data_IF_905782298491
#
_entry.id   IF_905782298491
#
_cell.length_a   1.000
_cell.length_b   1.000
_cell.length_c   1.000
_cell.angle_alpha   90.00
_cell.angle_beta   90.00
_cell.angle_gamma   90.00
#
_symmetry.space_group_name_H-M   'P 1'
#
loop_
_entity.id
_entity.type
_entity.pdbx_description
1 polymer ?
#
# COMPACT_ATOMS: atom_id res chain seq x y z
N UNK A 1 -27.76 -45.54 50.09
CA UNK A 1 -27.46 -44.98 48.56
C UNK A 1 -27.11 -43.77 48.09
N UNK A 2 -25.39 -44.16 48.07
CA UNK A 2 -24.51 -42.85 48.15
C UNK A 2 -24.83 -42.04 46.90
N UNK A 3 -25.58 -41.22 46.65
CA UNK A 3 -25.48 -40.08 44.90
C UNK A 3 -23.78 -40.10 44.65
N UNK A 4 -23.62 -40.28 43.83
CA UNK A 4 -22.75 -40.12 42.87
C UNK A 4 -22.55 -38.85 42.53
N UNK A 5 -21.83 -38.25 43.06
CA UNK A 5 -21.75 -36.57 42.91
C UNK A 5 -20.81 -36.37 41.41
N UNK A 6 -20.93 -36.94 40.49
CA UNK A 6 -20.23 -36.46 38.95
C UNK A 6 -20.06 -35.11 38.81
N UNK A 7 -18.99 -34.23 39.36
CA UNK A 7 -19.16 -32.88 39.04
C UNK A 7 -19.07 -32.73 37.38
N UNK A 8 -20.20 -31.95 37.25
CA UNK A 8 -20.36 -31.22 36.16
C UNK A 8 -19.52 -29.91 35.56
N UNK A 9 -18.62 -30.41 34.58
CA UNK A 9 -17.35 -29.80 33.33
C UNK A 9 -17.78 -28.28 34.07
N UNK A 10 -17.12 -27.49 34.60
CA UNK A 10 -17.48 -25.96 34.55
C UNK A 10 -17.39 -25.52 32.86
N UNK A 11 -18.29 -25.00 32.51
CA UNK A 11 -17.89 -24.47 30.76
C UNK A 11 -17.60 -23.39 31.31
N UNK A 12 -17.27 -22.82 29.91
CA UNK A 12 -15.83 -21.90 29.71
C UNK A 12 -16.09 -20.43 30.18
N UNK A 13 -17.39 -20.42 30.07
CA UNK A 13 -18.61 -19.25 31.22
C UNK A 13 -18.42 -19.53 32.70
N UNK A 14 -17.88 -20.21 33.24
CA UNK A 14 -18.18 -20.46 35.12
C UNK A 14 -16.72 -19.91 35.22
N UNK A 15 -15.59 -19.72 34.54
CA UNK A 15 -14.39 -19.16 34.55
C UNK A 15 -14.40 -18.02 35.91
N UNK A 16 -13.71 -17.53 36.87
CA UNK A 16 -13.38 -15.98 37.85
C UNK A 16 -13.23 -14.98 36.72
N UNK A 17 -13.66 -13.84 36.75
CA UNK A 17 -13.78 -12.62 36.24
C UNK A 17 -12.09 -12.62 35.68
N UNK A 18 -11.52 -12.37 36.18
CA UNK A 18 -9.89 -11.94 36.02
C UNK A 18 -9.26 -13.31 35.26
N UNK A 19 -9.57 -14.56 35.45
CA UNK A 19 -9.23 -15.26 34.32
C UNK A 19 -9.59 -15.30 32.93
N UNK A 20 -10.52 -15.06 32.99
CA UNK A 20 -11.62 -14.50 31.37
C UNK A 20 -11.07 -12.90 30.97
N UNK A 21 -11.09 -11.85 32.02
CA UNK A 21 -10.20 -10.63 31.48
C UNK A 21 -8.41 -10.65 31.01
N UNK A 22 -7.91 -11.70 31.50
CA UNK A 22 -6.59 -12.13 31.12
C UNK A 22 -6.44 -13.03 29.44
N UNK A 23 -7.56 -14.14 29.62
CA UNK A 23 -7.85 -14.94 28.37
C UNK A 23 -8.19 -13.90 27.48
N UNK A 24 -9.60 -12.88 27.82
CA UNK A 24 -9.32 -12.07 26.42
C UNK A 24 -8.63 -10.67 25.99
N UNK A 25 -7.67 -10.62 27.03
CA UNK A 25 -6.81 -9.47 27.01
C UNK A 25 -5.66 -10.29 25.64
N UNK A 26 -5.35 -11.70 25.70
CA UNK A 26 -4.63 -12.56 24.64
C UNK A 26 -4.94 -12.46 23.43
N UNK A 27 -6.74 -12.20 23.29
CA UNK A 27 -7.50 -12.32 22.08
C UNK A 27 -7.22 -11.63 21.19
N UNK A 28 -6.99 -11.65 19.72
CA UNK A 28 -6.67 -10.88 18.80
C UNK A 28 -8.20 -9.98 18.45
N UNK A 29 -8.50 -8.58 17.70
CA UNK A 29 -9.51 -8.07 17.88
C UNK A 29 -10.51 -8.93 16.60
N UNK A 30 -9.97 -9.40 15.62
CA UNK A 30 -11.25 -10.33 14.72
C UNK A 30 -11.13 -10.89 15.67
N UNK A 31 -10.85 -12.22 16.57
CA UNK A 31 -11.04 -13.41 17.07
C UNK A 31 -12.24 -13.07 18.41
N UNK A 32 -11.83 -11.86 18.68
CA UNK A 32 -13.37 -11.29 19.90
C UNK A 32 -14.14 -10.60 19.42
N UNK A 33 -14.26 -10.73 17.94
CA UNK A 33 -15.45 -9.61 17.28
C UNK A 33 -16.34 -11.43 16.91
N UNK A 34 -15.48 -12.42 16.56
CA UNK A 34 -16.28 -13.41 16.59
C UNK A 34 -16.98 -14.59 17.72
N UNK A 35 -15.77 -14.14 18.74
CA UNK A 35 -16.31 -15.01 19.67
C UNK A 35 -17.35 -14.05 20.22
N UNK A 36 -17.76 -13.08 20.09
CA UNK A 36 -18.95 -11.93 20.35
C UNK A 36 -20.26 -12.58 19.73
N UNK A 37 -20.03 -12.86 18.54
CA UNK A 37 -20.86 -12.85 17.95
C UNK A 37 -21.34 -14.44 18.03
N UNK A 38 -20.60 -15.52 19.12
CA UNK A 38 -21.66 -17.11 19.35
C UNK A 38 -22.39 -17.48 19.81
N UNK A 39 -22.04 -16.29 20.68
CA UNK A 39 -23.52 -16.31 22.14
C UNK A 39 -23.44 -15.14 22.77
N UNK A 40 -25.66 -15.61 23.47
CA UNK A 40 -25.18 -13.87 25.02
C UNK A 40 -24.06 -13.58 25.57
N UNK A 41 -23.89 -14.95 26.23
CA UNK A 41 -22.93 -14.65 27.37
C UNK A 41 -21.72 -14.17 26.54
N UNK A 42 -21.16 -15.10 25.66
CA UNK A 42 -19.89 -14.24 25.19
C UNK A 42 -20.02 -12.91 24.80
N UNK A 43 -21.26 -12.29 24.27
CA UNK A 43 -21.34 -11.08 24.20
C UNK A 43 -21.82 -9.86 26.17
N UNK A 44 -21.82 -10.60 26.79
CA UNK A 44 -21.75 -9.97 27.90
C UNK A 44 -20.54 -10.04 28.22
N UNK A 45 -19.27 -10.49 27.93
CA UNK A 45 -17.96 -10.99 28.21
C UNK A 45 -17.00 -9.95 27.07
N UNK A 46 -17.29 -9.93 26.30
CA UNK A 46 -16.38 -8.85 25.46
C UNK A 46 -17.47 -7.85 24.89
N UNK A 47 -17.54 -6.97 25.91
CA UNK A 47 -18.60 -6.20 25.32
C UNK A 47 -18.16 -4.37 24.45
N UNK A 48 -18.57 -4.36 23.55
CA UNK A 48 -18.27 -3.25 22.67
C UNK A 48 -17.46 -1.92 22.82
N UNK A 49 -17.84 -1.21 24.36
CA UNK A 49 -16.66 -0.42 25.03
C UNK A 49 -15.37 -1.01 25.06
N UNK A 50 -15.01 -2.74 25.32
CA UNK A 50 -13.71 -2.98 24.74
C UNK A 50 -13.03 -3.29 23.66
N UNK A 51 -13.89 -3.76 23.09
CA UNK A 51 -13.70 -3.83 21.34
C UNK A 51 -13.11 -2.51 20.73
N UNK A 52 -14.20 -1.33 21.03
CA UNK A 52 -13.89 0.41 21.15
C UNK A 52 -12.51 0.80 21.42
N UNK A 53 -12.02 0.12 22.55
CA UNK A 53 -10.58 0.25 23.75
C UNK A 53 -9.40 -0.05 22.38
N UNK A 54 -9.73 -1.64 22.16
CA UNK A 54 -8.67 -2.02 21.27
C UNK A 54 -8.90 -1.72 20.05
N UNK A 55 -9.71 -1.74 19.28
CA UNK A 55 -9.69 -0.60 17.71
C UNK A 55 -9.37 0.43 17.83
N UNK A 56 -9.69 1.57 18.91
CA UNK A 56 -8.43 2.90 19.05
C UNK A 56 -7.40 2.59 18.95
N UNK A 57 -6.84 1.72 20.05
CA UNK A 57 -5.48 1.01 20.34
C UNK A 57 -4.73 0.70 18.80
N UNK A 58 -5.04 -0.26 18.48
CA UNK A 58 -4.59 -0.68 16.89
C UNK A 58 -4.01 0.35 15.97
N UNK A 59 -5.50 1.23 15.89
CA UNK A 59 -5.70 2.22 14.98
C UNK A 59 -4.65 2.96 15.16
N UNK A 60 -4.37 3.68 16.63
CA UNK A 60 -3.22 3.99 16.56
C UNK A 60 -2.03 3.77 16.42
N UNK A 61 -2.05 2.57 17.16
CA UNK A 61 -0.45 2.11 16.71
C UNK A 61 -0.04 2.19 15.08
N UNK A 62 -0.61 1.48 14.10
CA UNK A 62 -1.10 1.22 13.19
C UNK A 62 -0.53 3.41 12.41
N UNK A 63 -1.35 4.30 13.17
CA UNK A 63 -0.74 5.34 12.74
C UNK A 63 0.65 6.09 13.36
N UNK A 64 1.19 5.42 14.22
CA UNK A 64 2.74 5.70 14.69
C UNK A 64 3.34 4.61 14.03
N UNK A 65 3.47 3.75 13.60
CA UNK A 65 4.18 3.17 12.86
C UNK A 65 4.24 3.87 11.31
N UNK A 66 3.15 4.01 10.70
CA UNK A 66 2.85 4.57 9.47
C UNK A 66 3.73 6.04 9.66
N UNK A 67 3.61 6.89 10.60
CA UNK A 67 4.48 7.98 10.82
C UNK A 67 5.66 7.99 10.74
N UNK A 68 6.15 6.80 11.42
CA UNK A 68 7.99 6.42 11.58
C UNK A 68 8.26 5.90 10.06
N UNK A 69 7.42 5.16 9.49
CA UNK A 69 8.08 5.15 8.29
C UNK A 69 7.73 6.02 7.33
N UNK A 70 7.03 6.75 7.27
CA UNK A 70 7.39 8.26 6.68
C UNK A 70 8.52 9.19 6.77
N UNK A 71 8.59 9.42 8.28
CA UNK A 71 9.81 9.80 8.70
C UNK A 71 11.34 9.23 7.94
N UNK A 72 11.37 7.97 8.37
CA UNK A 72 12.41 7.36 7.66
C UNK A 72 12.88 7.24 6.35
N UNK A 73 11.37 7.66 5.15
CA UNK A 73 11.36 7.47 3.66
C UNK A 73 12.00 9.27 3.70
N UNK A 74 11.77 10.15 4.84
CA UNK A 74 12.04 11.69 4.11
C UNK A 74 13.49 11.61 4.75
N UNK A 75 14.15 11.07 5.48
CA UNK A 75 15.52 10.86 5.83
C UNK A 75 15.88 10.07 4.83
N UNK A 76 15.24 8.79 3.55
CA UNK A 76 16.59 8.65 3.07
C UNK A 76 16.08 9.66 1.71
N UNK A 77 15.39 9.72 1.57
CA UNK A 77 15.11 10.85 0.63
C UNK A 77 16.06 12.07 0.69
N UNK A 78 15.75 12.95 1.43
CA UNK A 78 16.75 13.92 2.02
C UNK A 78 18.18 13.78 1.53
N UNK A 79 18.69 12.26 2.45
CA UNK A 79 20.28 12.02 1.84
C UNK A 79 20.28 11.70 0.25
N UNK A 80 19.26 11.15 -0.17
CA UNK A 80 19.75 10.84 -1.55
C UNK A 80 19.80 11.96 -2.14
N UNK A 81 18.59 13.18 -2.08
CA UNK A 81 18.73 14.24 -2.62
C UNK A 81 20.03 15.06 -2.16
N UNK A 82 21.20 15.06 -1.09
CA UNK A 82 22.20 15.34 -1.15
C UNK A 82 23.13 15.24 -2.34
N UNK A 83 23.54 13.49 -1.92
CA UNK A 83 24.07 12.80 -2.93
C UNK A 83 24.10 13.33 -4.06
N UNK A 84 22.35 13.18 -4.83
CA UNK A 84 22.61 13.86 -6.20
C UNK A 84 22.93 15.09 -6.51
N UNK A 85 22.99 15.77 -5.48
CA UNK A 85 23.62 17.10 -5.68
C UNK A 85 24.96 17.42 -5.50
N UNK A 86 25.57 16.81 -5.22
CA UNK A 86 27.04 16.35 -4.50
C UNK A 86 27.96 15.71 -6.10
N UNK A 87 27.21 14.96 -6.75
CA UNK A 87 27.64 14.45 -8.35
C UNK A 87 26.62 14.70 -8.95
N UNK A 88 26.85 15.77 -9.68
CA UNK A 88 25.43 16.07 -11.05
C UNK A 88 26.33 15.43 -11.90
N UNK A 89 25.23 14.44 -12.61
CA UNK A 89 25.84 13.78 -13.71
C UNK A 89 26.28 14.56 -14.83
N UNK A 90 28.06 14.86 -15.30
CA UNK A 90 27.74 15.92 -16.24
C UNK A 90 27.28 15.52 -17.73
N UNK A 91 26.56 14.68 -18.25
CA UNK A 91 25.88 14.64 -19.44
C UNK A 91 24.25 14.34 -19.09
N UNK A 92 23.63 14.31 -17.96
CA UNK A 92 22.26 15.06 -17.63
C UNK A 92 21.84 16.68 -17.77
N UNK A 93 22.00 16.91 -19.19
CA UNK A 93 21.14 18.14 -19.86
C UNK A 93 19.94 18.08 -18.38
N UNK A 94 19.50 19.33 -17.98
CA UNK A 94 18.31 19.57 -17.12
C UNK A 94 17.19 19.26 -17.44
N UNK A 95 17.09 18.92 -18.60
CA UNK A 95 15.27 18.54 -19.45
C UNK A 95 15.40 16.86 -19.74
N UNK A 96 16.32 16.50 -19.13
CA UNK A 96 15.81 14.96 -18.76
C UNK A 96 15.33 14.43 -17.89
N UNK A 97 13.82 14.95 -17.27
CA UNK A 97 13.55 14.67 -15.95
C UNK A 97 12.37 12.91 -16.02
N UNK A 98 13.35 12.44 -17.53
CA UNK A 98 12.22 11.48 -17.20
C UNK A 98 12.36 9.85 -17.08
N UNK A 99 13.96 9.18 -16.26
CA UNK A 99 13.87 7.96 -15.79
C UNK A 99 14.33 8.26 -14.84
N UNK A 100 15.63 8.80 -14.28
CA UNK A 100 16.23 8.39 -12.98
C UNK A 100 15.41 8.86 -11.43
N UNK A 101 14.58 10.25 -11.86
CA UNK A 101 13.88 11.04 -10.74
C UNK A 101 13.12 9.76 -10.85
N UNK A 102 12.19 9.69 -11.59
CA UNK A 102 10.97 8.75 -11.60
C UNK A 102 11.26 7.27 -11.03
N UNK A 103 12.71 6.17 -11.38
CA UNK A 103 12.93 4.89 -11.22
C UNK A 103 13.51 5.04 -9.63
N UNK A 104 13.35 6.53 -8.77
CA UNK A 104 14.63 6.56 -7.66
C UNK A 104 13.54 7.06 -6.77
N UNK A 105 12.75 8.02 -7.39
CA UNK A 105 12.00 8.74 -6.37
C UNK A 105 10.33 7.25 -6.35
N UNK A 106 10.15 6.84 -7.60
CA UNK A 106 8.98 5.77 -7.06
C UNK A 106 9.51 4.50 -6.50
N UNK A 107 11.09 4.30 -6.30
CA UNK A 107 10.83 2.74 -4.94
C UNK A 107 11.32 3.69 -3.44
N UNK A 108 12.27 4.74 -3.23
CA UNK A 108 12.62 5.29 -1.85
C UNK A 108 11.27 5.73 -1.60
N UNK A 109 10.00 6.67 -2.34
CA UNK A 109 9.16 7.18 -1.89
C UNK A 109 7.85 6.21 -1.72
N UNK A 110 7.95 5.24 -2.42
CA UNK A 110 6.43 4.59 -2.62
C UNK A 110 6.17 3.78 -1.52
N UNK A 111 5.49 3.66 -0.79
CA UNK A 111 5.01 2.35 0.39
C UNK A 111 4.44 1.48 -0.38
N UNK A 112 5.39 0.19 -0.28
CA UNK A 112 4.71 -1.23 -0.71
C UNK A 112 3.59 -1.71 -0.31
N UNK A 113 3.78 -1.29 0.96
CA UNK A 113 2.23 -1.54 2.19
C UNK A 113 1.50 -0.02 2.56
N UNK A 114 0.29 -0.23 2.71
CA UNK A 114 -0.79 0.52 3.57
C UNK A 114 -1.23 -0.17 4.30
N UNK A 115 -1.42 0.68 5.61
CA UNK A 115 -3.03 0.56 6.23
C UNK A 115 -4.03 0.92 5.89
N UNK A 116 -5.07 0.13 6.00
CA UNK A 116 -6.72 0.16 6.51
C UNK A 116 -6.95 0.41 7.79
N UNK A 117 -7.47 1.32 7.93
CA UNK A 117 -7.89 2.01 9.47
C UNK A 117 -10.20 1.50 9.14
N UNK A 118 -10.08 0.58 8.02
CA UNK A 118 -11.44 0.08 8.26
C UNK A 118 -11.56 -1.61 9.08
N UNK A 119 -10.48 -2.34 8.37
CA UNK A 119 -9.98 -3.65 9.10
C UNK A 119 -9.23 -3.58 9.90
N UNK A 120 -8.27 -2.49 10.10
CA UNK A 120 -7.15 -2.20 10.78
C UNK A 120 -5.41 -3.33 10.51
N UNK A 121 -5.79 -3.68 9.27
CA UNK A 121 -4.51 -4.17 8.63
C UNK A 121 -3.42 -3.72 7.73
N UNK A 122 -2.55 -4.14 7.60
CA UNK A 122 -1.27 -3.69 6.84
C UNK A 122 -1.31 -4.38 5.97
N UNK A 123 -1.62 -3.86 4.86
CA UNK A 123 -1.96 -4.61 3.15
C UNK A 123 -0.91 -4.13 2.22
N UNK A 124 -0.75 -4.90 1.43
CA UNK A 124 -0.18 -4.53 0.44
C UNK A 124 -0.50 -3.57 -0.40
N UNK A 125 -0.12 -2.53 -1.09
CA UNK A 125 -0.41 -1.10 -1.96
C UNK A 125 -1.54 -1.68 -2.76
N UNK A 126 -1.36 -2.92 -3.84
CA UNK A 126 -2.28 -3.23 -4.73
C UNK A 126 -3.67 -3.48 -3.94
N UNK A 127 -4.16 -3.89 -2.96
CA UNK A 127 -4.88 -3.58 -2.25
C UNK A 127 -5.96 -2.82 -2.06
N UNK A 128 -4.93 -1.35 -2.40
CA UNK A 128 -5.71 -0.43 -2.67
C UNK A 128 -6.19 0.17 -3.74
N UNK A 129 -7.14 1.02 -4.08
CA UNK A 129 -7.20 2.13 -5.10
C UNK A 129 -6.70 3.29 -5.48
N UNK A 130 -6.18 3.44 -6.52
CA UNK A 130 -5.19 4.99 -6.82
C UNK A 130 -5.32 6.06 -5.92
N UNK A 131 -7.00 6.23 -5.90
CA UNK A 131 -7.27 7.27 -5.26
C UNK A 131 -7.00 7.18 -3.45
N UNK A 132 -6.80 6.19 -2.89
CA UNK A 132 -6.77 5.70 -1.60
C UNK A 132 -4.70 5.69 -1.45
N UNK A 133 -4.27 6.01 -2.65
CA UNK A 133 -3.05 5.62 -2.65
C UNK A 133 -2.40 7.38 -2.68
N UNK A 134 -2.52 7.69 -3.73
CA UNK A 134 -2.27 9.14 -4.69
C UNK A 134 -3.01 10.45 -3.73
N UNK A 135 -2.39 11.23 -3.71
CA UNK A 135 -3.31 12.94 -3.74
C UNK A 135 -3.34 13.11 -2.19
N UNK A 136 -4.25 13.43 -1.56
CA UNK A 136 -4.90 13.57 -0.15
C UNK A 136 -4.55 12.19 0.84
N UNK A 137 -4.84 11.52 0.24
CA UNK A 137 -4.68 10.15 1.29
C UNK A 137 -3.55 9.53 1.12
N UNK A 138 -2.88 9.85 0.21
CA UNK A 138 -1.48 9.23 0.45
C UNK A 138 -0.31 9.10 1.55
N UNK A 139 0.54 8.65 1.90
CA UNK A 139 1.73 8.52 3.21
C UNK A 139 1.84 10.00 3.60
N UNK A 140 1.36 10.45 4.68
CA UNK A 140 1.67 11.68 5.29
C UNK A 140 0.86 12.96 5.14
N UNK A 141 -0.35 12.55 4.06
CA UNK A 141 -0.77 13.56 4.05
C UNK A 141 -1.89 13.57 4.95
N UNK A 142 -2.93 14.80 4.92
CA UNK A 142 -4.20 14.91 6.44
C UNK A 142 -5.13 14.14 6.02
N UNK A 143 -5.60 13.12 4.62
CA UNK A 143 -6.72 12.13 4.67
C UNK A 143 -5.63 10.38 5.26
N UNK A 144 -4.97 10.39 5.44
CA UNK A 144 -4.20 9.29 5.44
C UNK A 144 -4.88 8.34 5.84
N UNK A 145 -5.10 8.71 7.54
CA UNK A 145 -5.89 8.21 8.38
C UNK A 145 -7.05 8.02 8.38
N UNK A 146 -7.82 7.90 6.62
CA UNK A 146 -9.03 7.59 6.53
C UNK A 146 -8.99 6.91 5.18
N UNK A 147 -8.01 6.53 5.45
CA UNK A 147 -7.85 5.20 3.79
C UNK A 147 -8.28 3.48 4.20
N UNK A 148 -8.85 3.27 3.09
CA UNK A 148 -9.58 1.92 3.70
C UNK A 148 -8.98 0.89 2.04
N UNK A 149 -9.04 -0.20 2.12
CA UNK A 149 -8.80 -1.42 1.09
C UNK A 149 -9.96 -1.83 0.41
N UNK A 150 -9.71 -2.14 -0.43
CA UNK A 150 -10.88 -2.47 -1.80
C UNK A 150 -12.14 -3.69 -0.94
N UNK A 151 -11.37 -4.35 -0.27
CA UNK A 151 -12.76 -4.85 0.46
C UNK A 151 -13.18 -4.20 1.61
N UNK A 152 -12.80 -3.36 2.05
CA UNK A 152 -13.71 -3.07 3.11
C UNK A 152 -14.49 -1.39 2.35
N UNK A 153 -14.07 -1.01 1.12
CA UNK A 153 -14.85 -0.32 0.47
C UNK A 153 -16.01 -0.38 -0.04
N UNK A 154 -16.13 -1.74 -0.04
CA UNK A 154 -16.83 -2.73 -0.87
C UNK A 154 -17.94 -2.76 0.16
N UNK A 155 -17.44 -4.04 1.21
CA UNK A 155 -18.31 -4.29 2.76
C UNK A 155 -18.82 -2.79 3.55
N UNK A 156 -18.81 -1.95 3.22
CA UNK A 156 -19.08 -0.29 3.76
C UNK A 156 -19.83 0.05 2.57
N UNK A 157 -20.15 0.30 1.59
CA UNK A 157 -21.14 0.32 0.58
C UNK A 157 -20.43 1.73 -0.30
N UNK A 158 -19.19 1.94 0.30
CA UNK A 158 -18.51 3.06 -0.04
C UNK A 158 -18.76 3.22 -1.98
N UNK A 159 -18.52 2.04 -2.48
CA UNK A 159 -18.82 1.89 -3.72
C UNK A 159 -19.75 0.91 -4.19
N UNK A 160 -21.17 1.57 -5.24
CA UNK A 160 -22.06 0.98 -5.82
C UNK A 160 -21.86 -0.46 -6.37
N UNK A 161 -22.85 -0.92 -6.21
CA UNK A 161 -22.58 -2.34 -7.23
C UNK A 161 -22.78 -2.35 -8.67
N UNK A 162 -22.41 -2.66 -9.74
CA UNK A 162 -21.89 -2.78 -10.81
C UNK A 162 -20.88 -1.22 -11.54
N UNK A 163 -20.10 -0.06 -9.98
CA UNK A 163 -19.38 0.84 -10.32
C UNK A 163 -18.05 0.21 -10.94
N UNK A 164 -17.60 1.07 -11.85
CA UNK A 164 -16.03 0.62 -12.22
C UNK A 164 -15.14 1.17 -11.10
N UNK A 165 -14.39 0.87 -10.73
CA UNK A 165 -12.97 1.38 -10.16
C UNK A 165 -11.99 1.10 -10.39
N UNK A 166 -11.56 2.40 -11.04
CA UNK A 166 -9.78 2.41 -11.43
C UNK A 166 -9.01 2.28 -10.70
N UNK A 167 -7.87 1.51 -11.36
CA UNK A 167 -6.70 1.17 -10.31
C UNK A 167 -5.59 0.88 -11.25
N UNK A 168 -4.26 1.49 -11.23
CA UNK A 168 -2.84 1.76 -12.05
C UNK A 168 -2.66 0.71 -13.08
N UNK A 169 -3.14 -0.41 -12.99
CA UNK A 169 -2.68 -1.39 -14.11
C UNK A 169 -3.87 -1.98 -14.67
N UNK A 170 -5.07 -2.03 -13.78
CA UNK A 170 -6.02 -3.34 -13.82
C UNK A 170 -7.42 -2.07 -13.64
N UNK A 171 -8.73 -2.20 -14.39
CA UNK A 171 -9.89 -1.38 -13.88
C UNK A 171 -10.44 -2.84 -12.97
N UNK A 172 -11.52 -2.77 -12.23
CA UNK A 172 -11.84 -3.33 -10.68
C UNK A 172 -13.21 -2.89 -11.22
N UNK A 173 -14.01 -3.79 -11.08
CA UNK A 173 -16.09 -3.83 -10.67
C UNK A 173 -16.31 -4.71 -9.45
N UNK A 174 -16.93 -4.06 -8.99
CA UNK A 174 -18.17 -4.32 -8.12
C UNK A 174 -19.07 -4.91 -8.51
N UNK A 175 -19.04 -6.28 -8.75
CA UNK A 175 -19.99 -6.81 -9.30
C UNK A 175 -21.38 -7.11 -8.43
N UNK A 176 -22.30 -7.00 -9.40
CA UNK A 176 -24.21 -6.65 -9.29
C UNK A 176 -24.51 -8.16 -8.90
N UNK A 177 -23.73 -9.11 -8.92
CA UNK A 177 -24.31 -10.49 -8.23
C UNK A 177 -24.07 -10.36 -7.17
N UNK A 178 -22.26 -11.30 -7.61
CA UNK A 178 -22.06 -11.51 -6.30
C UNK A 178 -21.56 -10.66 -5.55
N UNK A 179 -21.28 -8.92 -5.33
CA UNK A 179 -21.37 -7.73 -4.67
C UNK A 179 -20.01 -8.31 -4.14
N UNK A 180 -18.79 -9.12 -4.85
CA UNK A 180 -16.75 -9.11 -5.04
C UNK A 180 -16.62 -7.92 -5.65
N UNK A 181 -15.58 -7.61 -5.29
CA UNK A 181 -14.59 -6.36 -5.97
C UNK A 181 -13.25 -7.44 -6.85
N UNK A 182 -13.73 -7.74 -8.03
CA UNK A 182 -13.11 -8.15 -8.76
C UNK A 182 -12.04 -7.69 -9.68
N UNK A 183 -11.35 -8.01 -10.65
CA UNK A 183 -10.55 -7.53 -11.36
C UNK A 183 -11.37 -7.20 -13.15
N UNK A 184 -11.61 -6.56 -13.17
CA UNK A 184 -12.82 -6.38 -14.56
C UNK A 184 -12.62 -7.19 -15.98
N UNK A 185 -13.08 -8.40 -16.47
CA UNK A 185 -13.32 -9.12 -17.85
C UNK A 185 -13.96 -7.88 -18.72
N UNK A 186 -12.94 -8.14 -19.77
CA UNK A 186 -13.67 -6.57 -20.66
C UNK A 186 -15.32 -7.04 -21.25
N UNK A 187 -15.31 -8.56 -21.38
CA UNK A 187 -16.71 -9.55 -22.05
C UNK A 187 -18.21 -8.45 -21.22
N UNK A 188 -18.07 -8.95 -19.78
CA UNK A 188 -18.84 -8.44 -18.74
C UNK A 188 -18.84 -6.96 -17.88
N UNK A 189 -17.44 -6.20 -18.14
CA UNK A 189 -17.33 -4.82 -17.93
C UNK A 189 -18.42 -4.06 -17.61
N UNK A 190 -19.15 -4.17 -19.02
CA UNK A 190 -20.09 -3.17 -19.37
C UNK A 190 -21.68 -3.47 -18.37
N UNK A 191 -21.71 -4.65 -18.32
CA UNK A 191 -22.89 -5.22 -17.35
C UNK A 191 -22.94 -4.71 -16.01
N UNK A 192 -21.59 -4.34 -15.70
CA UNK A 192 -20.94 -4.60 -14.02
C UNK A 192 -20.79 -5.61 -13.27
N UNK A 193 -20.48 -7.21 -14.09
CA UNK A 193 -20.54 -8.17 -13.52
C UNK A 193 -19.27 -9.02 -13.72
N UNK A 194 -19.03 -9.91 -12.95
CA UNK A 194 -17.46 -10.69 -12.95
C UNK A 194 -17.25 -11.91 -13.73
N UNK A 195 -18.92 -12.61 -14.19
CA UNK A 195 -18.92 -13.53 -14.92
C UNK A 195 -19.80 -13.69 -15.45
N UNK A 196 -20.42 -14.75 -16.48
CA UNK A 196 -21.90 -15.13 -17.06
C UNK A 196 -22.43 -15.27 -16.10
N UNK A 197 -22.08 -15.99 -15.37
CA UNK A 197 -23.11 -16.77 -13.97
C UNK A 197 -23.84 -15.61 -13.45
N UNK A 198 -22.99 -14.54 -12.69
CA UNK A 198 -23.25 -13.48 -12.23
C UNK A 198 -24.25 -12.42 -13.38
N UNK A 199 -24.12 -12.11 -14.38
CA UNK A 199 -24.55 -11.92 -15.63
C UNK A 199 -26.21 -12.48 -15.64
N UNK A 200 -26.21 -13.90 -15.42
CA UNK A 200 -27.39 -14.32 -15.24
C UNK A 200 -28.56 -13.88 -14.24
N UNK A 201 -27.53 -13.91 -13.03
CA UNK A 201 -27.93 -13.67 -11.89
C UNK A 201 -28.90 -12.43 -11.89
N UNK A 202 -28.17 -11.48 -12.44
CA UNK A 202 -28.75 -10.15 -12.64
C UNK A 202 -29.97 -9.91 -13.25
N UNK A 203 -30.25 -10.83 -14.37
CA UNK A 203 -31.30 -10.77 -15.13
C UNK A 203 -32.34 -11.05 -14.61
N UNK A 204 -32.12 -12.40 -14.32
CA UNK A 204 -33.19 -13.06 -13.45
C UNK A 204 -33.68 -12.12 -12.34
N UNK A 205 -33.14 -11.43 -11.62
CA UNK A 205 -33.66 -10.43 -10.27
C UNK A 205 -34.22 -9.18 -10.80
N UNK A 206 -33.61 -8.79 -11.91
CA UNK A 206 -34.09 -7.51 -13.33
C UNK A 206 -35.50 -8.00 -13.62
N UNK A 207 -35.99 -9.47 -14.00
CA UNK A 207 -36.69 -9.59 -14.75
C UNK A 207 -37.77 -10.04 -13.76
N UNK A 208 -38.04 -10.35 -12.22
CA UNK A 208 -38.76 -10.91 -11.16
C UNK A 208 -38.62 -9.22 -10.65
N UNK A 209 -38.14 -8.03 -10.78
CA UNK A 209 -37.97 -6.96 -10.07
C UNK A 209 -39.07 -5.93 -10.96
N UNK A 210 -39.24 -6.72 -12.25
CA UNK A 210 -40.53 -5.76 -13.38
C UNK A 210 -41.82 -6.16 -12.80
N UNK A 211 -41.86 -7.38 -11.98
CA UNK A 211 -43.74 -7.50 -12.00
C UNK A 211 -44.38 -6.05 -10.94
N UNK A 212 -43.61 -5.65 -10.37
CA UNK A 212 -44.21 -4.50 -9.44
C UNK A 212 -43.84 -3.25 -10.58
N UNK A 213 -44.67 -2.13 -10.93
CA UNK A 213 -44.71 -1.27 -11.57
C UNK A 213 -44.36 -0.03 -10.56
N UNK A 214 -43.19 0.35 -11.22
CA UNK A 214 -42.68 2.02 -10.74
C UNK A 214 -42.19 2.81 -11.78
N UNK A 215 -42.85 3.54 -13.05
CA UNK A 215 -42.58 4.54 -13.56
C UNK A 215 -41.44 5.60 -13.38
N UNK A 216 -40.36 5.71 -13.55
CA UNK A 216 -39.94 6.91 -14.76
C UNK A 216 -38.38 6.49 -15.32
N UNK A 217 -38.21 6.47 -16.43
CA UNK A 217 -38.18 7.71 -17.64
C UNK A 217 -36.69 8.52 -17.48
N UNK A 218 -36.37 7.68 -18.53
CA UNK A 218 -35.18 8.02 -20.02
C UNK A 218 -33.73 9.05 -18.95
N UNK A 219 -32.84 8.77 -19.56
CA UNK A 219 -31.58 9.63 -20.46
C UNK A 219 -30.58 9.33 -20.91
N UNK A 220 -30.31 9.41 -22.37
CA UNK A 220 -29.63 8.51 -23.75
C UNK A 220 -28.38 9.01 -23.28
N UNK A 221 -27.89 8.46 -24.06
CA UNK A 221 -26.62 8.02 -24.75
C UNK A 221 -25.47 9.32 -25.53
N UNK A 222 -24.19 8.88 -25.20
CA UNK A 222 -23.33 9.24 -26.05
C UNK A 222 -22.14 8.71 -26.40
N UNK A 223 -22.29 7.64 -27.40
CA UNK A 223 -20.62 7.17 -28.32
C UNK A 223 -19.11 6.99 -28.55
N UNK A 224 -18.37 6.48 -28.99
CA UNK A 224 -17.48 6.01 -28.97
C UNK A 224 -16.77 6.72 -30.17
N UNK A 225 -15.01 6.66 -30.22
CA UNK A 225 -14.41 5.34 -31.31
C UNK A 225 -12.82 5.71 -31.35
N UNK A 226 -12.28 4.96 -31.56
CA UNK A 226 -11.42 3.77 -31.13
C UNK A 226 -10.22 3.54 -31.17
N UNK A 227 -9.29 2.24 -31.43
CA UNK A 227 -7.93 2.22 -30.26
C UNK A 227 -6.96 2.00 -30.99
N UNK A 228 -5.84 1.63 -30.30
CA UNK A 228 -3.92 1.84 -31.02
C UNK A 228 -3.48 0.57 -30.23
N UNK A 229 -2.67 -0.09 -31.12
CA UNK A 229 -2.14 -1.48 -30.92
C UNK A 229 -1.16 -1.36 -30.18
N UNK A 230 -0.68 -3.32 -29.73
CA UNK A 230 0.12 -3.55 -28.81
C UNK A 230 1.48 -3.60 -29.32
N UNK A 231 2.89 -3.21 -28.95
CA UNK A 231 3.98 -4.34 -29.26
C UNK A 231 4.55 -4.65 -28.08
N UNK A 232 5.08 -5.77 -28.35
CA UNK A 232 5.91 -6.81 -27.33
C UNK A 232 7.57 -5.90 -27.66
N UNK A 233 8.52 -5.93 -26.79
CA UNK A 233 9.25 -6.17 -26.54
C UNK A 233 10.41 -6.79 -25.90
N UNK A 234 11.44 -7.68 -26.44
CA UNK A 234 11.96 -8.95 -25.92
C UNK A 234 13.00 -8.35 -24.84
N UNK A 235 13.14 -9.85 -24.08
CA UNK A 235 14.32 -9.52 -22.87
C UNK A 235 15.78 -9.98 -23.86
N UNK A 236 16.19 -9.57 -24.33
CA UNK A 236 17.71 -10.14 -24.77
C UNK A 236 18.91 -9.97 -23.08
N UNK A 237 19.32 -10.99 -22.81
CA UNK A 237 19.86 -11.68 -21.79
C UNK A 237 21.26 -10.96 -22.22
N UNK A 238 22.20 -10.49 -21.48
CA UNK A 238 23.62 -10.37 -20.96
C UNK A 238 23.72 -10.75 -19.63
N UNK A 239 24.16 -11.85 -19.26
CA UNK A 239 25.21 -11.85 -18.39
C UNK A 239 26.36 -11.53 -17.98
N UNK A 240 26.22 -10.37 -16.90
CA UNK A 240 27.73 -9.78 -16.87
C UNK A 240 28.39 -9.03 -15.20
N UNK A 241 28.99 -10.01 -14.55
CA UNK A 241 29.99 -9.59 -13.38
C UNK A 241 29.45 -9.13 -12.21
N UNK A 242 28.69 -9.06 -11.66
CA UNK A 242 28.24 -8.81 -10.02
C UNK A 242 29.36 -8.40 -9.26
N UNK A 243 30.64 -9.16 -9.40
CA UNK A 243 31.73 -9.30 -8.34
C UNK A 243 32.62 -8.23 -7.90
N UNK A 244 32.20 -6.73 -8.75
CA UNK A 244 33.15 -5.92 -8.75
C UNK A 244 33.00 -4.68 -8.19
N UNK A 245 31.76 -4.52 -7.98
CA UNK A 245 30.96 -2.78 -7.99
C UNK A 245 30.88 -2.57 -6.26
N UNK A 246 31.21 -1.23 -5.87
CA UNK A 246 31.13 -0.17 -4.90
C UNK A 246 29.64 0.42 -4.96
N UNK A 247 29.30 0.70 -3.74
CA UNK A 247 27.88 1.30 -3.51
C UNK A 247 27.31 2.24 -4.18
N UNK A 248 28.17 2.87 -4.89
CA UNK A 248 28.27 4.20 -6.21
C UNK A 248 27.46 3.57 -7.48
N UNK A 249 27.69 2.19 -7.87
CA UNK A 249 28.09 1.07 -9.28
C UNK A 249 26.88 0.07 -8.99
N UNK A 250 26.09 0.06 -7.53
CA UNK A 250 25.02 -0.80 -7.25
C UNK A 250 24.05 -0.24 -6.13
N UNK A 251 22.86 0.49 -6.51
CA UNK A 251 22.21 1.00 -5.72
C UNK A 251 20.96 -0.03 -5.26
N UNK A 252 21.29 -0.75 -4.72
CA UNK A 252 19.91 -1.85 -4.51
C UNK A 252 20.82 -3.06 -3.51
N UNK A 253 21.56 -3.17 -2.95
CA UNK A 253 21.30 -4.46 -1.73
C UNK A 253 22.02 -4.25 -0.71
N UNK A 254 21.75 -4.28 0.85
CA UNK A 254 22.05 -4.64 2.19
C UNK A 254 23.32 -5.57 2.23
N UNK A 255 24.31 -5.34 2.81
CA UNK A 255 24.70 -6.32 3.62
C UNK A 255 25.64 -5.40 4.79
N UNK A 256 26.06 -5.83 5.71
CA UNK A 256 26.61 -5.53 6.75
C UNK A 256 28.37 -4.51 6.80
N UNK A 257 28.91 -5.32 5.92
CA UNK A 257 30.49 -4.90 5.81
C UNK A 257 30.85 -5.26 4.43
N UNK A 258 32.58 -5.13 3.90
CA UNK A 258 32.68 -3.72 3.75
C UNK A 258 33.18 -3.52 2.19
N UNK A 259 33.10 -2.33 1.40
CA UNK A 259 34.47 -1.80 -0.03
C UNK A 259 35.48 -1.81 0.81
N UNK A 260 36.78 -1.68 0.21
CA UNK A 260 37.77 -1.12 0.61
C UNK A 260 38.90 -0.92 -0.60
N UNK A 261 38.57 0.10 -1.38
CA UNK A 261 39.29 0.44 -2.33
C UNK A 261 40.73 0.79 -2.00
N UNK A 262 41.80 1.09 -3.06
CA UNK A 262 43.04 1.13 -2.15
C UNK A 262 43.33 2.17 -0.80
N UNK A 263 42.00 3.05 -0.21
CA UNK A 263 42.51 3.98 0.57
C UNK A 263 41.61 3.43 1.79
N UNK A 264 40.89 2.03 1.80
CA UNK A 264 40.17 1.83 2.79
C UNK A 264 38.61 2.23 3.33
N UNK A 265 37.96 3.33 2.17
CA UNK A 265 37.05 3.65 2.09
C UNK A 265 35.95 3.50 1.84
N UNK A 266 35.84 2.01 1.39
CA UNK A 266 34.65 1.68 0.98
C UNK A 266 33.85 1.91 -0.22
N UNK A 267 34.53 2.26 -0.99
CA UNK A 267 34.32 2.58 -2.26
C UNK A 267 35.17 1.96 -3.14
N UNK A 268 34.66 1.94 -4.36
CA UNK A 268 35.63 1.32 -5.29
C UNK A 268 36.69 2.29 -6.28
N UNK A 269 37.72 2.08 -6.69
CA UNK A 269 39.09 2.56 -6.97
C UNK A 269 38.13 3.52 -8.61
N UNK A 270 37.31 3.78 -9.15
CA UNK A 270 36.95 4.35 -10.08
C UNK A 270 36.20 5.75 -9.03
N UNK A 271 35.74 5.41 -7.77
CA UNK A 271 35.03 5.91 -7.10
C UNK A 271 35.92 7.33 -5.98
N UNK A 272 37.18 6.49 -5.55
CA UNK A 272 37.77 6.91 -5.21
C UNK A 272 38.85 8.26 -6.06
N UNK A 273 38.83 7.97 -6.84
CA UNK A 273 39.72 9.09 -7.74
C UNK A 273 38.94 10.24 -8.22
N UNK A 274 37.70 10.08 -8.06
CA UNK A 274 36.51 11.43 -8.35
C UNK A 274 36.82 12.43 -6.89
N UNK A 275 37.25 11.52 -5.55
CA UNK A 275 37.60 12.54 -4.78
C UNK A 275 38.70 13.32 -4.89
N UNK A 276 39.78 13.10 -5.21
CA UNK A 276 40.62 13.69 -5.58
C UNK A 276 40.69 14.53 -6.22
N UNK A 277 39.81 14.57 -7.29
CA UNK A 277 39.80 15.67 -8.53
C UNK A 277 39.01 16.94 -7.55
N UNK A 278 38.24 17.11 -6.43
CA UNK A 278 37.33 17.58 -5.89
C UNK A 278 38.07 18.44 -5.25
N UNK A 279 39.01 17.55 -4.65
CA UNK A 279 40.08 18.62 -3.66
C UNK A 279 41.54 19.39 -4.70
N UNK A 280 41.47 19.11 -5.49
CA UNK A 280 42.40 19.93 -6.26
C UNK A 280 42.16 21.06 -6.62
N UNK A 281 40.42 21.31 -6.96
CA UNK A 281 39.75 22.94 -7.15
C UNK A 281 39.24 23.73 -6.71
N UNK A 282 39.69 23.74 -5.42
CA UNK A 282 39.44 24.72 -4.01
C UNK A 282 40.94 25.60 -3.98
N UNK A 283 41.85 25.87 -4.34
CA UNK A 283 43.22 26.68 -4.57
C UNK A 283 42.76 27.54 -5.39
N UNK A 284 41.79 28.29 -6.20
CA UNK A 284 41.90 29.70 -6.77
C UNK A 284 41.30 30.66 -5.69
N UNK A 285 42.32 31.90 -5.03
CA UNK A 285 42.28 32.76 -4.61
C UNK A 285 41.54 33.77 -5.39
N UNK A 286 40.43 34.18 -5.38
CA UNK A 286 39.40 35.86 -6.41
C UNK A 286 39.97 36.65 -5.86
N UNK A 287 41.29 37.43 -5.26
CA UNK A 287 41.60 38.94 -4.76
C UNK A 287 42.91 38.95 -5.09
N UNK A 288 43.08 39.37 -6.34
CA UNK A 288 44.54 39.84 -6.68
C UNK A 288 44.48 41.33 -8.32
N UNK A 289 43.57 42.36 -7.25
CA UNK A 289 43.27 43.18 -8.49
C UNK A 289 44.51 44.62 -7.75
N UNK A 290 45.50 44.40 -8.67
CA UNK A 290 46.21 45.73 -8.15
C UNK A 290 46.14 46.92 -8.92
N UNK A 291 46.53 47.57 -8.44
CA UNK A 291 45.97 49.44 -9.28
C UNK A 291 47.20 49.94 -9.13
N UNK A 292 48.08 50.25 -10.09
CA UNK A 292 49.21 51.07 -10.41
C UNK A 292 48.85 51.94 -11.07
N UNK A 293 48.28 53.47 -11.02
CA UNK A 293 48.73 54.61 -11.71
C UNK A 293 48.00 55.83 -10.94
#
# INVERSE_FOLDING_TARGET
>A
MEASLTPTPSGPFDLPRELTDHILACVDYESLLCFRQTCRLASMLAPFAMLKGIRQAIKTNLLAEENADYIQRERKYSHMARWARAFPNEYRTWNSSDTISNIHANFITKATRLNCYACLQNLPRECFTDSQIMGSRSLGHRDAKRRFCKVCGVKKGIWEKGTSVKGSKHTWIVCRGCAAIVKADARYKRRGVCSAECSARVEHLENNAEIEPSTTQDCALTTSPPPSVCADLQESGTSSRRATRCQRCWSINHTHEAADGALGLRLCTGCEGLIHCQRSEVEVNPWGCGTTA
#
